data_IF_223628877524
#
_entry.id   IF_223628877524
#
_cell.length_a   1.000
_cell.length_b   1.000
_cell.length_c   1.000
_cell.angle_alpha   90.00
_cell.angle_beta   90.00
_cell.angle_gamma   90.00
#
_symmetry.space_group_name_H-M   'P 1'
#
loop_
_entity.id
_entity.type
_entity.pdbx_description
1 polymer ?
#
# COMPACT_ATOMS: atom_id res chain seq x y z
N UNK A 1 43.23 -36.27 -26.90
CA UNK A 1 42.15 -36.29 -26.11
C UNK A 1 41.91 -35.27 -25.41
N UNK A 2 42.64 -33.75 -25.76
CA UNK A 2 42.37 -32.14 -24.99
C UNK A 2 40.59 -31.61 -25.68
N UNK A 3 40.75 -32.02 -26.60
CA UNK A 3 39.40 -31.44 -27.25
C UNK A 3 38.17 -31.86 -27.05
N UNK A 4 37.98 -33.38 -26.49
CA UNK A 4 36.72 -33.45 -25.96
C UNK A 4 36.25 -33.10 -24.32
N UNK A 5 37.16 -32.12 -24.03
CA UNK A 5 36.80 -31.71 -21.90
C UNK A 5 36.43 -30.19 -22.66
N UNK A 6 36.76 -29.44 -23.51
CA UNK A 6 36.58 -28.39 -23.86
C UNK A 6 35.19 -27.48 -23.70
N UNK A 7 34.42 -28.95 -25.04
CA UNK A 7 32.82 -28.85 -25.09
C UNK A 7 31.62 -29.08 -23.74
N UNK A 8 32.56 -29.38 -22.97
CA UNK A 8 31.57 -29.66 -21.33
C UNK A 8 31.06 -28.75 -20.46
N UNK A 9 32.43 -27.92 -20.51
CA UNK A 9 32.47 -26.51 -19.70
C UNK A 9 31.91 -25.46 -20.35
N UNK A 10 31.26 -25.44 -21.58
CA UNK A 10 30.13 -24.07 -22.18
C UNK A 10 28.70 -24.35 -21.90
N UNK A 11 28.62 -26.07 -21.56
CA UNK A 11 26.78 -26.05 -21.13
C UNK A 11 26.22 -25.57 -19.95
N UNK A 12 27.13 -25.38 -18.88
CA UNK A 12 27.04 -25.23 -17.30
C UNK A 12 26.75 -23.63 -17.10
N UNK A 13 26.66 -22.68 -18.20
CA UNK A 13 26.40 -21.11 -17.86
C UNK A 13 25.40 -20.38 -18.38
N UNK A 14 24.22 -21.67 -18.61
CA UNK A 14 22.54 -21.52 -18.57
C UNK A 14 22.59 -20.86 -17.33
N UNK A 15 23.01 -19.60 -16.66
CA UNK A 15 21.90 -18.97 -15.35
C UNK A 15 20.59 -18.16 -16.00
N UNK A 16 20.21 -19.03 -15.45
CA UNK A 16 18.57 -18.89 -15.25
C UNK A 16 18.74 -17.36 -14.41
N UNK A 17 18.66 -16.66 -15.28
CA UNK A 17 17.63 -15.47 -15.05
C UNK A 17 16.25 -15.46 -14.66
N UNK A 18 15.84 -15.13 -13.71
CA UNK A 18 14.68 -15.67 -13.07
C UNK A 18 14.92 -14.02 -12.62
N UNK A 19 14.01 -13.49 -13.87
CA UNK A 19 13.00 -12.67 -13.90
C UNK A 19 12.36 -12.47 -12.84
N UNK A 20 12.69 -11.70 -11.69
CA UNK A 20 11.63 -11.95 -10.52
C UNK A 20 10.38 -10.48 -11.01
N UNK A 21 9.28 -11.06 -11.40
CA UNK A 21 8.34 -10.52 -11.87
C UNK A 21 7.55 -9.96 -10.57
N UNK A 22 7.50 -8.89 -10.00
CA UNK A 22 7.18 -8.09 -9.55
C UNK A 22 5.35 -8.58 -9.32
N UNK A 23 4.75 -9.19 -8.38
CA UNK A 23 3.17 -9.34 -8.18
C UNK A 23 2.35 -8.01 -7.89
N UNK A 24 1.85 -7.24 -9.14
CA UNK A 24 1.27 -5.63 -8.48
C UNK A 24 -0.06 -6.48 -8.15
N UNK A 25 -0.01 -7.63 -8.51
CA UNK A 25 -2.18 -7.66 -7.52
C UNK A 25 -2.84 -6.83 -6.80
N UNK A 26 -1.68 -6.62 -5.26
CA UNK A 26 -2.28 -5.63 -4.33
C UNK A 26 -2.52 -4.62 -4.92
N UNK A 27 -1.73 -3.99 -6.02
CA UNK A 27 -1.78 -2.39 -6.67
C UNK A 27 -3.44 -2.27 -7.37
N UNK A 28 -4.44 -2.66 -6.47
CA UNK A 28 -5.71 -1.98 -6.90
C UNK A 28 -6.21 -1.44 -6.16
N UNK A 29 -8.06 -0.68 -6.62
CA UNK A 29 -8.78 -0.05 -5.43
C UNK A 29 -9.77 -1.00 -5.15
N UNK A 30 -9.71 -1.30 -3.74
CA UNK A 30 -10.88 -1.74 -2.65
C UNK A 30 -11.72 -1.81 -3.53
N UNK A 31 -12.97 -2.59 -2.94
CA UNK A 31 -14.91 -3.13 -3.64
C UNK A 31 -15.27 -1.34 -3.68
N UNK A 32 -15.94 -1.70 -4.36
CA UNK A 32 -16.88 -0.42 -4.91
C UNK A 32 -15.86 1.13 -5.30
N UNK A 33 -14.55 1.01 -5.09
CA UNK A 33 -14.11 2.49 -5.70
C UNK A 33 -13.31 2.10 -6.71
N UNK A 34 -13.18 3.38 -7.92
CA UNK A 34 -12.94 3.33 -8.92
C UNK A 34 -11.34 3.77 -9.18
N UNK A 35 -11.17 4.26 -8.38
CA UNK A 35 -9.63 4.80 -7.64
C UNK A 35 -9.47 5.10 -6.36
N UNK A 36 -8.22 4.86 -6.01
CA UNK A 36 -7.52 4.80 -4.59
C UNK A 36 -5.84 5.29 -4.41
N UNK A 37 -5.58 5.47 -3.34
CA UNK A 37 -4.47 5.66 -3.07
C UNK A 37 -4.00 4.27 -2.37
N UNK A 38 -2.59 3.78 -2.93
CA UNK A 38 -2.48 2.74 -1.99
C UNK A 38 -0.39 3.19 -1.34
N UNK A 39 -0.54 2.78 -0.12
CA UNK A 39 0.33 3.47 0.38
C UNK A 39 0.79 2.42 0.91
N UNK A 40 2.59 1.83 0.77
CA UNK A 40 3.23 1.34 1.67
C UNK A 40 4.59 2.13 2.72
N UNK A 41 3.80 1.63 4.16
CA UNK A 41 4.32 2.60 5.02
C UNK A 41 5.15 2.15 6.12
N UNK A 42 5.58 2.91 6.60
CA UNK A 42 6.55 3.37 7.96
C UNK A 42 6.04 3.67 9.29
N UNK A 43 6.00 3.59 10.55
CA UNK A 43 4.94 4.42 11.46
C UNK A 43 6.58 5.03 12.07
N UNK A 44 8.02 4.66 11.88
CA UNK A 44 8.48 5.35 12.57
C UNK A 44 9.61 6.33 11.37
N UNK A 45 9.32 6.08 9.93
CA UNK A 45 10.10 6.95 9.21
C UNK A 45 9.49 8.12 8.97
N UNK A 46 10.46 9.06 8.80
CA UNK A 46 10.43 10.61 8.87
C UNK A 46 9.52 11.00 7.50
N UNK A 47 9.97 10.27 6.39
CA UNK A 47 9.61 10.52 5.04
C UNK A 47 7.81 10.40 4.99
N UNK A 48 7.85 9.45 5.79
CA UNK A 48 6.04 8.53 5.66
C UNK A 48 5.50 9.60 6.60
N UNK A 49 5.85 10.35 8.07
CA UNK A 49 5.29 11.28 8.48
C UNK A 49 5.07 12.77 7.35
N UNK A 50 6.03 13.23 6.57
CA UNK A 50 5.94 13.96 5.83
C UNK A 50 4.64 13.90 4.99
N UNK A 51 4.94 12.68 4.31
CA UNK A 51 3.76 12.20 3.47
C UNK A 51 2.15 12.36 3.66
N UNK A 52 2.23 12.12 5.02
CA UNK A 52 0.89 11.71 5.48
C UNK A 52 -0.29 12.95 5.33
N UNK A 53 0.06 14.10 5.63
CA UNK A 53 -0.80 15.07 5.32
C UNK A 53 -1.52 15.34 3.88
N UNK A 54 -0.80 15.20 3.05
CA UNK A 54 -0.96 15.35 1.61
C UNK A 54 -1.74 14.15 1.15
N UNK A 55 -1.17 12.98 1.64
CA UNK A 55 -2.26 12.02 1.17
C UNK A 55 -3.34 11.76 1.87
N UNK A 56 -3.84 12.45 3.14
CA UNK A 56 -4.85 12.40 3.49
C UNK A 56 -5.78 13.62 2.76
N UNK A 57 -5.13 14.79 2.53
CA UNK A 57 -5.58 16.02 2.11
C UNK A 57 -6.28 15.02 0.46
N UNK A 58 -5.59 15.04 -0.34
CA UNK A 58 -5.80 14.34 -1.74
C UNK A 58 -6.62 13.33 -1.69
N UNK A 59 -6.86 12.32 -0.77
CA UNK A 59 -7.66 11.31 -0.02
C UNK A 59 -9.83 12.03 -0.19
N UNK A 60 -9.43 13.21 0.92
CA UNK A 60 -10.55 13.89 1.38
C UNK A 60 -10.67 14.36 0.04
N UNK A 61 -10.19 15.12 -0.45
CA UNK A 61 -10.43 15.99 -1.66
C UNK A 61 -11.39 15.34 -2.40
N UNK A 62 -10.55 13.97 -2.96
CA UNK A 62 -11.30 13.41 -3.86
C UNK A 62 -12.22 12.52 -3.96
N UNK A 63 -12.46 12.31 -2.27
CA UNK A 63 -13.19 11.50 -1.81
C UNK A 63 -12.76 10.02 -2.17
N UNK A 64 -11.68 9.42 -2.11
CA UNK A 64 -10.98 8.77 -2.57
C UNK A 64 -10.32 7.47 -1.97
N UNK A 65 -10.66 6.34 -1.37
CA UNK A 65 -10.16 5.40 -0.24
C UNK A 65 -8.65 5.66 -0.35
N UNK A 66 -7.79 5.35 0.74
CA UNK A 66 -6.67 4.86 1.19
C UNK A 66 -6.39 3.69 1.86
N UNK A 67 -5.75 3.02 1.26
CA UNK A 67 -5.32 1.64 1.30
C UNK A 67 -4.15 1.63 1.96
N UNK A 68 -3.52 1.44 3.42
CA UNK A 68 -2.22 1.44 4.02
C UNK A 68 -1.47 -0.24 4.23
N UNK A 69 -0.46 -0.57 3.78
CA UNK A 69 0.08 -1.67 4.09
C UNK A 69 1.41 -1.15 5.15
N UNK A 70 1.12 -2.11 6.28
CA UNK A 70 2.56 -1.75 7.48
C UNK A 70 3.75 -2.45 6.83
N UNK A 71 4.50 -1.72 6.39
CA UNK A 71 6.05 -2.13 6.07
C UNK A 71 7.17 -1.45 6.65
N UNK A 72 7.77 -2.03 8.07
CA UNK A 72 8.12 -1.69 8.79
C UNK A 72 10.00 -2.23 8.59
N UNK A 73 10.51 -1.12 8.23
CA UNK A 73 11.80 -1.37 7.81
C UNK A 73 12.93 -1.86 9.00
N UNK A 74 13.79 -2.87 8.74
CA UNK A 74 14.68 -3.66 10.05
C UNK A 74 15.56 -2.48 10.56
N UNK A 75 15.67 -1.63 10.03
CA UNK A 75 16.96 -0.19 10.78
C UNK A 75 15.76 0.22 11.74
N UNK A 76 14.35 0.43 11.82
CA UNK A 76 13.29 1.12 12.69
C UNK A 76 12.91 0.19 13.76
N UNK A 77 13.43 0.42 14.74
CA UNK A 77 13.08 -0.52 16.21
C UNK A 77 12.07 -0.57 16.89
N UNK A 78 11.07 0.53 16.88
CA UNK A 78 9.51 0.56 17.28
C UNK A 78 8.51 0.74 16.15
N UNK A 79 8.89 0.24 14.81
CA UNK A 79 8.20 0.66 13.68
C UNK A 79 6.99 -0.57 14.05
N UNK A 80 7.41 -1.32 13.94
CA UNK A 80 6.61 -3.01 13.66
C UNK A 80 6.19 -2.91 14.75
N UNK A 81 6.49 -3.11 16.21
CA UNK A 81 5.55 -3.30 17.28
C UNK A 81 4.11 -2.01 17.22
N UNK A 82 4.78 -1.08 16.93
CA UNK A 82 3.64 0.07 16.37
C UNK A 82 2.52 -0.18 15.53
N UNK A 83 2.87 -0.84 14.50
CA UNK A 83 2.08 -1.31 13.13
C UNK A 83 1.38 -2.76 14.13
N UNK A 84 1.48 -3.29 14.80
CA UNK A 84 0.79 -4.72 15.60
C UNK A 84 0.04 -3.67 16.47
N UNK A 85 0.24 -2.74 16.81
CA UNK A 85 -0.64 -1.71 18.06
C UNK A 85 -1.63 -1.27 17.26
N UNK A 86 -1.05 -0.83 15.89
CA UNK A 86 -2.06 -0.14 14.75
C UNK A 86 -3.06 -1.42 14.31
N UNK A 87 -3.13 -2.26 13.83
CA UNK A 87 -3.83 -3.57 13.58
C UNK A 87 -4.91 -4.00 14.72
N UNK A 88 -4.35 -3.57 16.36
CA UNK A 88 -5.01 -4.08 17.58
C UNK A 88 -6.85 -2.68 17.05
N UNK A 89 -5.92 -1.49 16.96
CA UNK A 89 -6.74 -0.48 17.37
C UNK A 89 -7.46 -0.26 15.60
N UNK A 90 -7.21 -1.10 14.39
CA UNK A 90 -7.80 -1.13 13.22
C UNK A 90 -8.76 -2.42 13.80
N UNK A 91 -9.08 -3.44 14.44
CA UNK A 91 -9.82 -4.13 15.18
C UNK A 91 -10.61 -3.81 15.90
N UNK A 92 -11.14 -2.68 16.57
CA UNK A 92 -11.69 -2.08 17.11
C UNK A 92 -12.61 -1.18 16.33
N UNK A 93 -12.43 -0.24 15.10
CA UNK A 93 -12.36 0.64 14.25
C UNK A 93 -11.23 1.16 13.12
N UNK A 94 -11.72 0.97 11.55
CA UNK A 94 -10.88 1.22 10.83
C UNK A 94 -10.47 3.22 10.90
N UNK A 95 -11.13 3.69 11.80
CA UNK A 95 -10.59 5.19 11.53
C UNK A 95 -10.08 5.47 13.05
N UNK A 96 -10.01 4.11 14.08
CA UNK A 96 -9.25 4.44 15.60
C UNK A 96 -7.71 3.81 14.84
N UNK A 97 -7.42 2.80 14.30
CA UNK A 97 -6.12 2.47 13.71
C UNK A 97 -5.82 3.71 12.80
N UNK A 98 -6.21 4.35 12.24
CA UNK A 98 -5.99 5.90 11.32
C UNK A 98 -5.35 6.90 12.37
N UNK A 99 -6.54 7.04 12.98
CA UNK A 99 -5.88 7.88 14.30
C UNK A 99 -4.80 7.30 15.05
N UNK A 100 -4.59 6.10 15.27
CA UNK A 100 -3.33 5.99 15.91
C UNK A 100 -2.00 6.03 14.98
N UNK A 101 -2.42 5.63 13.90
CA UNK A 101 -1.06 6.05 12.71
C UNK A 101 -0.41 7.39 12.34
N UNK A 102 -1.41 8.33 12.64
CA UNK A 102 -1.51 9.55 12.80
C UNK A 102 -0.57 10.08 14.17
N UNK A 103 -1.00 9.94 15.08
CA UNK A 103 -0.30 10.07 16.39
C UNK A 103 0.98 9.36 16.71
N UNK A 104 1.43 8.42 15.87
CA UNK A 104 2.38 8.53 15.92
C UNK A 104 3.23 8.85 15.03
N UNK A 105 3.02 9.08 13.38
CA UNK A 105 3.78 10.23 12.98
C UNK A 105 3.86 11.58 13.70
N UNK A 106 3.08 12.20 14.48
CA UNK A 106 2.89 13.54 15.06
C UNK A 106 3.71 13.54 16.49
N UNK A 107 4.20 12.05 17.09
CA UNK A 107 4.79 12.02 17.92
C UNK A 107 6.09 11.43 18.03
N UNK A 108 6.71 11.05 16.66
CA UNK A 108 7.83 9.97 16.17
C UNK A 108 9.02 10.63 16.91
N UNK A 109 9.46 12.14 17.05
CA UNK A 109 10.47 12.14 17.82
C UNK A 109 10.58 11.81 18.97
N UNK A 110 9.06 11.70 19.91
CA UNK A 110 9.36 11.69 21.27
C UNK A 110 8.86 10.01 21.28
N UNK A 111 8.59 9.06 20.14
CA UNK A 111 8.42 7.33 20.88
C UNK A 111 9.77 7.24 20.75
N UNK A 112 9.72 5.64 21.29
CA UNK A 112 11.00 5.08 21.95
C UNK A 112 10.46 3.40 22.00
N UNK A 113 11.35 2.37 21.72
CA UNK A 113 10.87 1.03 22.25
C UNK A 113 10.09 1.35 23.60
N UNK A 114 10.90 1.94 24.31
CA UNK A 114 10.98 1.81 25.96
C UNK A 114 9.42 2.75 26.44
N UNK A 115 9.15 3.62 25.52
CA UNK A 115 8.04 4.49 26.11
C UNK A 115 6.57 3.98 25.05
N UNK A 116 6.77 3.14 23.80
CA UNK A 116 5.96 2.67 23.21
C UNK A 116 4.17 2.40 23.52
N UNK A 117 4.51 1.29 24.53
CA UNK A 117 3.57 0.75 25.58
C UNK A 117 2.47 2.03 25.97
N UNK A 118 3.69 3.06 26.99
CA UNK A 118 2.94 4.07 27.51
C UNK A 118 2.14 4.86 26.72
N UNK A 119 2.56 5.27 25.18
CA UNK A 119 2.14 5.88 24.48
C UNK A 119 0.78 5.65 23.81
N UNK A 120 0.57 4.31 23.34
CA UNK A 120 -0.54 3.35 22.97
C UNK A 120 -1.44 3.53 24.59
N UNK A 121 -1.19 3.79 25.48
CA UNK A 121 -1.96 3.60 26.69
C UNK A 121 -2.86 4.83 26.78
N UNK A 122 -1.83 6.37 26.87
CA UNK A 122 -2.67 7.67 26.71
C UNK A 122 -3.28 7.66 25.40
N UNK A 123 -2.81 7.14 24.07
CA UNK A 123 -3.79 7.19 23.00
C UNK A 123 -5.01 6.43 23.23
N UNK A 124 -5.20 5.47 23.87
CA UNK A 124 -6.35 4.67 24.35
C UNK A 124 -7.59 5.31 25.16
N UNK A 125 -6.55 5.91 26.37
CA UNK A 125 -7.49 6.61 27.33
C UNK A 125 -8.30 7.93 26.34
N UNK A 126 -6.77 8.26 25.63
CA UNK A 126 -7.74 9.60 24.80
C UNK A 126 -9.09 9.44 23.92
N UNK A 127 -9.15 8.21 23.19
CA UNK A 127 -10.26 7.54 22.59
C UNK A 127 -10.91 6.42 23.50
N UNK A 128 -11.57 6.44 24.85
CA UNK A 128 -12.18 5.77 25.53
C UNK A 128 -12.01 4.07 24.77
N UNK A 129 -10.68 3.79 24.73
CA UNK A 129 -10.96 2.11 24.26
C UNK A 129 -9.82 1.43 25.61
N UNK A 130 -10.19 0.35 26.26
CA UNK A 130 -9.27 -0.53 26.69
C UNK A 130 -8.08 -1.04 25.77
N UNK A 131 -7.07 -0.44 26.37
CA UNK A 131 -6.07 -1.45 25.77
C UNK A 131 -5.35 -3.11 26.70
N UNK A 132 -5.28 -3.51 26.15
CA UNK A 132 -4.93 -5.19 27.25
C UNK A 132 -3.87 -5.01 27.63
N UNK A 133 -3.56 -5.96 28.41
CA UNK A 133 -2.17 -5.84 29.18
C UNK A 133 -1.52 -6.63 28.41
N UNK A 134 -1.48 -7.59 27.08
CA UNK A 134 -0.82 -8.30 26.16
C UNK A 134 -2.02 -8.16 25.06
N UNK A 135 -1.15 -7.10 24.03
CA UNK A 135 -1.89 -6.55 22.72
C UNK A 135 -2.16 -7.52 21.93
N UNK A 136 -1.20 -8.92 21.72
CA UNK A 136 -1.31 -9.63 20.43
C UNK A 136 -0.95 -11.05 21.25
N UNK A 137 -1.63 -11.62 22.13
CA UNK A 137 -1.48 -12.91 22.84
C UNK A 137 -0.98 -13.99 21.60
N UNK A 138 -1.56 -13.85 20.99
CA UNK A 138 -1.98 -15.12 19.52
C UNK A 138 -0.91 -14.69 18.47
N UNK A 139 -0.65 -13.53 18.12
CA UNK A 139 0.27 -13.35 17.48
C UNK A 139 -0.60 -12.63 15.89
N UNK A 140 -2.11 -12.48 16.31
CA UNK A 140 -2.57 -12.58 15.38
C UNK A 140 -2.40 -10.99 14.25
N UNK A 141 -1.91 -10.16 14.93
CA UNK A 141 -1.55 -8.88 14.75
C UNK A 141 -0.46 -8.63 14.14
N UNK A 142 0.24 -9.49 14.36
CA UNK A 142 2.07 -9.70 13.87
C UNK A 142 1.83 -10.69 12.91
N UNK A 143 1.14 -11.41 12.81
CA UNK A 143 0.79 -12.02 11.22
C UNK A 143 0.54 -10.93 10.49
N UNK A 144 -0.54 -10.31 10.69
CA UNK A 144 -1.13 -9.16 10.00
C UNK A 144 -0.30 -8.30 9.32
N UNK A 145 0.37 -7.96 10.03
CA UNK A 145 2.12 -6.59 9.96
C UNK A 145 2.42 -7.80 8.60
N UNK A 146 3.20 -8.70 9.51
CA UNK A 146 4.30 -9.70 8.52
C UNK A 146 3.12 -9.98 6.88
N UNK A 147 2.21 -10.27 7.12
CA UNK A 147 1.59 -10.14 5.50
C UNK A 147 1.50 -8.94 4.72
N UNK A 148 1.54 -7.59 5.29
CA UNK A 148 1.37 -6.58 4.53
C UNK A 148 2.92 -6.55 4.14
N UNK A 149 3.67 -6.83 5.26
CA UNK A 149 5.33 -6.50 4.46
C UNK A 149 5.69 -7.39 3.29
N UNK A 150 4.83 -8.42 3.24
CA UNK A 150 5.46 -9.80 2.50
C UNK A 150 4.15 -9.20 0.95
N UNK A 151 3.25 -8.28 1.58
CA UNK A 151 2.96 -7.67 -0.01
C UNK A 151 3.15 -6.83 -0.79
N UNK A 152 4.18 -6.06 0.54
CA UNK A 152 5.57 -4.81 -0.41
C UNK A 152 6.41 -5.76 -0.60
N UNK A 153 7.15 -7.13 -0.24
CA UNK A 153 7.99 -7.59 -1.08
C UNK A 153 7.56 -7.99 -2.12
N UNK A 154 6.67 -8.47 -2.43
CA UNK A 154 5.85 -9.30 -4.17
C UNK A 154 6.23 -7.85 -4.67
N UNK A 155 5.56 -6.85 -4.66
CA UNK A 155 4.94 -5.20 -5.38
C UNK A 155 6.82 -5.19 -5.55
N UNK A 156 7.80 -5.42 -4.82
CA UNK A 156 8.89 -5.27 -4.55
C UNK A 156 8.77 -3.60 -4.24
N UNK A 157 8.89 -3.36 -2.97
CA UNK A 157 8.99 -2.30 -2.39
C UNK A 157 10.21 -2.13 -1.63
N UNK A 158 11.15 -0.84 -1.74
CA UNK A 158 12.57 -1.12 -1.29
C UNK A 158 12.70 0.35 -0.06
N UNK A 159 11.69 1.21 -0.13
CA UNK A 159 11.73 2.28 0.38
C UNK A 159 10.07 2.87 0.85
N UNK A 160 9.95 3.45 2.37
CA UNK A 160 9.19 4.14 2.56
C UNK A 160 9.13 5.53 2.67
N UNK A 161 7.41 6.37 2.54
CA UNK A 161 6.93 5.61 1.90
C UNK A 161 6.92 5.07 0.38
N UNK A 162 6.11 4.51 -0.41
CA UNK A 162 5.97 4.08 -1.57
C UNK A 162 4.49 3.87 -1.68
N UNK A 163 3.74 5.42 -2.42
CA UNK A 163 2.56 5.60 -2.93
C UNK A 163 2.42 5.57 -4.15
N UNK A 164 1.18 5.06 -4.36
CA UNK A 164 0.71 4.22 -6.14
C UNK A 164 -0.82 5.09 -5.93
N UNK A 165 -0.98 5.75 -6.66
CA UNK A 165 -2.56 5.90 -7.25
C UNK A 165 -2.92 4.83 -8.49
N UNK A 166 -4.23 3.86 -7.99
CA UNK A 166 -4.86 2.52 -8.28
C UNK A 166 -5.90 3.16 -9.03
N UNK A 167 -6.23 2.28 -10.15
CA UNK A 167 -7.47 2.20 -10.74
C UNK A 167 -7.76 1.39 -10.80
N UNK A 168 -9.29 0.88 -11.15
CA UNK A 168 -9.83 -0.42 -11.62
C UNK A 168 -10.24 -0.21 -13.42
N UNK A 169 -9.29 0.64 -13.90
CA UNK A 169 -9.64 0.75 -15.42
C UNK A 169 -9.11 -0.72 -16.20
N UNK A 170 -9.61 -0.96 -16.83
CA UNK A 170 -10.16 -2.34 -18.07
C UNK A 170 -8.52 -2.44 -18.94
N UNK A 171 -7.82 -0.97 -19.34
CA UNK A 171 -7.06 -1.15 -20.31
C UNK A 171 -6.10 -0.44 -19.62
N UNK A 172 -4.59 -0.76 -20.11
CA UNK A 172 -3.44 -0.03 -19.80
C UNK A 172 -3.21 -0.48 -18.45
N UNK A 173 -2.03 0.52 -18.08
CA UNK A 173 -1.32 -0.12 -17.08
C UNK A 173 -2.46 1.13 -15.49
N UNK A 174 -2.83 -0.20 -14.27
CA UNK A 174 -3.94 0.19 -13.81
C UNK A 174 -3.69 1.32 -12.47
N UNK A 175 -1.94 1.10 -12.82
CA UNK A 175 -1.28 2.20 -10.66
C UNK A 175 -0.45 2.93 -11.57
N UNK A 176 0.14 4.06 -10.71
CA UNK A 176 1.02 5.00 -11.44
C UNK A 176 1.64 5.24 -9.82
N UNK A 177 3.15 4.84 -9.57
CA UNK A 177 3.70 5.37 -8.68
C UNK A 177 3.96 6.99 -8.16
N UNK A 178 3.83 7.40 -6.98
CA UNK A 178 4.08 8.92 -6.74
C UNK A 178 5.27 9.15 -6.79
N UNK A 179 6.08 9.15 -7.60
CA UNK A 179 7.73 9.58 -7.20
C UNK A 179 7.95 10.91 -6.67
N UNK A 180 6.81 11.82 -7.37
CA UNK A 180 7.21 13.16 -7.07
C UNK A 180 5.69 13.67 -6.68
N UNK A 181 5.87 13.92 -5.08
CA UNK A 181 4.53 13.93 -4.41
C UNK A 181 3.65 15.63 -4.85
N UNK A 182 4.25 16.00 -5.46
CA UNK A 182 3.70 17.42 -5.73
C UNK A 182 2.98 17.02 -7.36
N UNK A 183 3.23 15.71 -7.75
CA UNK A 183 1.99 15.59 -8.86
C UNK A 183 1.12 14.26 -8.42
N UNK A 184 1.38 14.33 -6.98
CA UNK A 184 -0.02 13.39 -6.92
C UNK A 184 -1.71 13.63 -6.79
N UNK A 185 -1.65 15.10 -7.20
CA UNK A 185 -3.30 15.33 -7.82
C UNK A 185 -3.70 15.51 -8.75
N UNK A 186 -2.52 15.94 -9.60
CA UNK A 186 -2.58 15.72 -11.22
C UNK A 186 -2.82 13.91 -11.86
N UNK A 187 -2.41 13.40 -10.93
CA UNK A 187 -2.20 11.76 -11.40
C UNK A 187 -3.48 11.38 -10.78
N UNK A 188 -4.18 11.38 -9.61
CA UNK A 188 -5.16 11.62 -9.54
C UNK A 188 -6.60 12.06 -10.55
N UNK A 189 -6.53 12.92 -11.15
CA UNK A 189 -7.23 13.33 -11.53
C UNK A 189 -7.02 12.75 -13.34
N UNK A 190 -5.86 12.58 -13.61
CA UNK A 190 -5.66 11.34 -14.82
C UNK A 190 -6.27 10.28 -14.83
N UNK A 191 -6.18 9.54 -13.36
CA UNK A 191 -6.77 8.43 -13.32
C UNK A 191 -7.96 8.05 -13.41
N UNK A 192 -8.96 9.40 -12.75
CA UNK A 192 -10.00 9.43 -12.70
C UNK A 192 -10.78 9.67 -14.18
N UNK A 193 -9.96 10.48 -14.95
CA UNK A 193 -10.36 10.77 -16.30
C UNK A 193 -10.18 9.68 -17.40
N UNK A 194 -9.22 8.65 -17.35
CA UNK A 194 -9.32 7.15 -17.61
C UNK A 194 -10.26 6.40 -17.31
N UNK A 195 -10.77 6.42 -15.47
CA UNK A 195 -11.83 5.48 -15.34
C UNK A 195 -13.44 5.70 -15.96
N UNK A 196 -13.35 7.22 -15.75
CA UNK A 196 -15.18 7.84 -16.38
C UNK A 196 -14.73 7.45 -17.81
N UNK A 197 -13.88 8.21 -18.46
CA UNK A 197 -13.90 7.67 -19.90
C UNK A 197 -13.93 6.32 -20.59
N UNK A 198 -13.98 5.57 -19.86
CA UNK A 198 -13.81 3.84 -20.75
C UNK A 198 -15.17 3.42 -20.63
N UNK A 199 -16.09 4.27 -19.53
CA UNK A 199 -17.29 3.82 -19.17
C UNK A 199 -17.85 4.54 -20.50
N UNK A 200 -17.98 5.72 -20.68
CA UNK A 200 -18.34 6.38 -21.77
C UNK A 200 -18.42 5.86 -23.41
N UNK A 201 -17.55 5.22 -23.56
CA UNK A 201 -16.81 4.49 -24.65
C UNK A 201 -17.66 2.92 -24.69
N UNK A 202 -17.89 2.39 -23.65
CA UNK A 202 -18.44 0.98 -23.41
C UNK A 202 -20.44 1.34 -23.55
N UNK A 203 -20.80 2.26 -23.43
CA UNK A 203 -22.38 2.80 -23.38
C UNK A 203 -22.78 3.38 -24.50
N UNK A 204 -21.87 3.08 -25.50
CA UNK A 204 -22.43 3.59 -26.95
C UNK A 204 -23.30 2.47 -27.61
N UNK A 205 -24.96 2.10 -27.59
CA UNK A 205 -25.68 1.21 -27.99
C UNK A 205 -25.23 1.16 -29.43
N UNK A 206 -24.70 -0.23 -30.27
CA UNK A 206 -24.54 -0.41 -31.49
C UNK A 206 -26.23 -0.54 -32.14
N UNK A 207 -26.46 0.70 -32.48
CA UNK A 207 -27.48 1.05 -33.60
C UNK A 207 -28.10 -0.51 -34.54
N UNK A 208 -28.80 -1.26 -34.32
CA UNK A 208 -29.11 -2.16 -35.28
C UNK A 208 -29.50 -1.41 -36.34
N UNK A 209 -28.92 -1.43 -37.65
CA UNK A 209 -29.23 -1.27 -38.52
C UNK A 209 -30.17 -2.15 -39.16
N UNK A 210 -31.44 -2.07 -39.17
CA UNK A 210 -32.62 -2.70 -39.83
C UNK A 210 -32.53 -2.99 -41.26
N UNK A 211 -32.00 -3.67 -42.14
CA UNK A 211 -32.04 -4.09 -43.47
C UNK A 211 -33.38 -4.24 -44.01
N UNK A 212 -34.53 -2.80 -44.58
CA UNK A 212 -35.47 -3.48 -44.98
C UNK A 212 -35.43 -4.23 -46.62
N UNK A 213 -36.35 -5.27 -46.43
CA UNK A 213 -36.08 -6.31 -47.81
C UNK A 213 -37.09 -5.39 -48.22
N UNK A 214 -36.53 -5.71 -50.17
CA UNK A 214 -37.79 -5.31 -50.68
C UNK A 214 -38.13 -6.50 -51.27
#
# INVERSE_FOLDING_TARGET
>A
MLSRLIAVVAAVMLLATFSYSSDTSALKPPPGAKVAIVEFLDLQCPDCANANPLIKEAAKTYNIPVVRYDFPLPKHNWSFDAAVIGKYFDSKSKPLGAAWRDYCFENQPAISPENLRSNAERFAAQNKVTLPFVIDPEGKFAGQVKADFAVGQRVGIEHTPTIYVVSNKAYGKPFVEVVDRSKLYSIIDQMKSETDGSRASAEKPVKATRVAKK
#
